data_IF_339479483363
#
_entry.id   IF_339479483363
#
_cell.length_a   1.000
_cell.length_b   1.000
_cell.length_c   1.000
_cell.angle_alpha   90.00
_cell.angle_beta   90.00
_cell.angle_gamma   90.00
#
_symmetry.space_group_name_H-M   'P 1'
#
loop_
_entity.id
_entity.type
_entity.pdbx_description
1 polymer ?
#
# COMPACT_ATOMS: atom_id res chain seq x y z
N UNK A 1 -10.07 -17.72 -1.41
CA UNK A 1 -11.35 -16.96 -0.38
C UNK A 1 -10.60 -15.05 -0.92
N UNK A 2 -11.54 -14.70 -1.82
CA UNK A 2 -11.48 -13.17 -2.12
C UNK A 2 -11.73 -12.21 -0.75
N UNK A 3 -10.98 -11.10 -0.79
CA UNK A 3 -11.42 -9.96 0.22
C UNK A 3 -12.53 -9.75 0.86
N UNK A 4 -12.57 -9.46 2.32
CA UNK A 4 -13.70 -9.25 3.06
C UNK A 4 -13.76 -7.66 3.85
N UNK A 5 -14.56 -6.93 3.64
CA UNK A 5 -14.87 -5.41 4.04
C UNK A 5 -15.64 -5.99 5.72
N UNK A 6 -15.27 -5.56 6.57
CA UNK A 6 -15.49 -5.51 7.98
C UNK A 6 -16.03 -4.10 8.25
N UNK A 7 -17.47 -4.13 9.47
CA UNK A 7 -17.82 -2.84 9.78
C UNK A 7 -17.28 -3.34 11.59
N UNK A 8 -17.09 -1.85 11.63
CA UNK A 8 -17.28 -1.80 13.07
C UNK A 8 -18.23 -0.12 13.46
N UNK A 9 -18.37 0.06 14.90
CA UNK A 9 -18.39 1.53 15.63
C UNK A 9 -17.74 1.73 16.80
N UNK A 10 -17.14 0.65 16.56
CA UNK A 10 -16.41 0.78 18.46
C UNK A 10 -14.70 0.01 18.41
N UNK A 11 -14.46 -0.50 17.16
CA UNK A 11 -13.49 -1.55 16.62
C UNK A 11 -13.30 -2.61 17.89
N UNK A 12 -14.77 -3.08 18.29
CA UNK A 12 -14.32 -4.25 19.17
C UNK A 12 -15.22 -4.92 18.59
N UNK A 13 -16.33 -5.17 18.32
CA UNK A 13 -17.37 -5.74 17.77
C UNK A 13 -17.70 -5.38 15.95
N UNK A 14 -17.50 -6.54 15.04
CA UNK A 14 -17.59 -6.44 13.78
C UNK A 14 -18.29 -7.32 13.29
N UNK A 15 -18.78 -7.00 12.24
CA UNK A 15 -19.81 -8.23 10.61
C UNK A 15 -19.08 -7.99 9.70
N UNK A 16 -19.08 -8.64 8.59
CA UNK A 16 -18.58 -8.89 7.48
C UNK A 16 -20.01 -8.01 6.98
N UNK A 17 -19.40 -7.32 5.92
CA UNK A 17 -20.70 -6.24 5.21
C UNK A 17 -20.39 -6.37 3.93
N UNK A 18 -19.63 -6.68 3.47
CA UNK A 18 -19.31 -6.75 2.11
C UNK A 18 -18.04 -7.67 1.09
N UNK A 19 -17.94 -8.07 0.34
CA UNK A 19 -16.79 -8.95 -0.65
C UNK A 19 -16.81 -8.53 -1.94
N UNK A 20 -16.00 -7.08 -1.85
CA UNK A 20 -15.27 -6.14 -2.96
C UNK A 20 -14.73 -7.03 -4.27
N UNK A 21 -14.67 -7.88 -4.33
CA UNK A 21 -14.11 -9.07 -5.48
C UNK A 21 -14.66 -10.37 -5.61
N UNK A 22 -15.69 -10.26 -6.44
CA UNK A 22 -16.60 -11.83 -6.85
C UNK A 22 -15.28 -13.21 -6.91
N UNK A 23 -15.61 -13.97 -6.56
CA UNK A 23 -15.40 -15.04 -6.66
C UNK A 23 -14.87 -15.72 -8.03
N UNK A 24 -16.58 -15.47 -8.78
CA UNK A 24 -16.16 -15.73 -10.21
C UNK A 24 -15.19 -14.94 -10.77
N UNK A 25 -14.70 -14.34 -10.38
CA UNK A 25 -13.42 -13.30 -11.41
C UNK A 25 -12.67 -14.50 -11.69
N UNK A 26 -12.62 -14.35 -12.89
CA UNK A 26 -11.29 -15.87 -13.70
C UNK A 26 -9.82 -15.22 -13.65
N UNK A 27 -9.36 -13.84 -13.22
CA UNK A 27 -8.19 -13.56 -13.05
C UNK A 27 -7.77 -14.00 -11.38
N UNK A 28 -8.69 -14.56 -10.84
CA UNK A 28 -8.38 -14.88 -9.63
C UNK A 28 -7.35 -16.11 -9.11
N UNK A 29 -6.42 -16.11 -9.48
CA UNK A 29 -5.53 -17.28 -8.84
C UNK A 29 -5.64 -18.46 -7.73
N UNK A 30 -5.93 -19.40 -8.34
CA UNK A 30 -6.50 -20.38 -7.10
C UNK A 30 -4.73 -21.53 -6.55
N UNK A 31 -3.98 -21.03 -7.18
CA UNK A 31 -2.35 -21.78 -6.32
C UNK A 31 -2.05 -20.87 -5.21
N UNK A 32 -1.73 -21.54 -4.21
CA UNK A 32 -0.64 -20.86 -3.07
C UNK A 32 -0.13 -19.63 -3.39
N UNK A 33 -0.57 -18.39 -2.63
CA UNK A 33 -0.03 -17.06 -3.01
C UNK A 33 -0.82 -16.27 -4.65
N UNK A 34 -1.34 -17.32 -5.33
CA UNK A 34 -1.81 -16.79 -6.41
C UNK A 34 -3.12 -15.63 -6.49
N UNK A 35 -3.63 -15.56 -5.62
CA UNK A 35 -4.92 -14.99 -5.41
C UNK A 35 -4.55 -13.92 -5.31
N UNK A 36 -5.82 -12.67 -4.10
CA UNK A 36 -5.33 -11.25 -3.90
C UNK A 36 -4.64 -10.88 -2.51
N UNK A 37 -3.85 -9.92 -2.60
CA UNK A 37 -2.80 -9.51 -1.98
C UNK A 37 -2.88 -8.18 -1.36
N UNK A 38 -2.52 -7.32 -0.08
CA UNK A 38 -2.77 -6.71 0.61
C UNK A 38 -4.24 -6.42 0.20
N UNK A 39 -4.42 -4.56 0.10
CA UNK A 39 -5.66 -4.21 0.15
C UNK A 39 -5.97 -2.97 0.81
N UNK A 40 -6.40 -1.68 0.50
CA UNK A 40 -6.75 -0.96 0.80
C UNK A 40 -8.09 -0.37 0.62
N UNK A 41 -8.89 -0.32 1.00
CA UNK A 41 -10.26 0.48 0.94
C UNK A 41 -10.61 1.91 1.76
N UNK A 42 -10.71 3.02 0.97
CA UNK A 42 -10.70 4.02 0.90
C UNK A 42 -12.46 4.86 0.20
N UNK A 43 -12.44 5.88 0.94
CA UNK A 43 -13.71 6.36 0.09
C UNK A 43 -12.83 8.31 -0.14
N UNK A 44 -12.98 8.22 -1.83
CA UNK A 44 -12.14 9.13 -2.37
C UNK A 44 -13.66 10.01 -3.82
N UNK A 45 -13.45 10.92 -4.54
CA UNK A 45 -13.90 11.70 -6.00
C UNK A 45 -15.24 10.86 -5.73
N UNK A 46 -16.07 10.57 -4.64
CA UNK A 46 -17.40 10.39 -4.54
C UNK A 46 -18.00 8.62 -4.88
N UNK A 47 -16.65 7.76 -4.63
CA UNK A 47 -16.70 6.76 -4.82
C UNK A 47 -16.05 5.75 -3.42
N UNK A 48 -16.41 4.26 -3.22
CA UNK A 48 -15.61 4.04 -2.30
C UNK A 48 -14.84 3.00 -3.26
N UNK A 49 -13.37 2.60 -3.72
CA UNK A 49 -12.39 2.00 -3.46
C UNK A 49 -11.87 1.00 -2.70
N UNK A 50 -11.43 -0.07 -3.72
CA UNK A 50 -10.66 -1.26 -3.02
C UNK A 50 -9.69 -1.50 -3.45
N UNK A 51 -8.28 -1.21 -3.81
CA UNK A 51 -7.21 -1.66 -4.30
C UNK A 51 -6.89 -2.74 -3.65
N UNK A 52 -6.17 -3.94 -4.40
CA UNK A 52 -5.19 -5.19 -4.17
C UNK A 52 -4.87 -5.62 -5.13
N UNK A 53 -3.45 -6.16 -4.74
CA UNK A 53 -2.38 -6.77 -5.64
C UNK A 53 -2.78 -8.13 -5.92
N UNK A 54 -2.87 -9.12 -7.17
CA UNK A 54 -2.89 -10.62 -7.88
C UNK A 54 -1.12 -10.94 -7.36
N UNK A 55 -1.50 -12.10 -6.90
CA UNK A 55 0.22 -13.24 -6.93
C UNK A 55 0.90 -12.61 -8.32
N UNK A 56 1.81 -12.40 -8.21
CA UNK A 56 2.97 -12.26 -9.42
C UNK A 56 3.09 -10.50 -9.62
N UNK A 57 2.15 -9.37 -8.57
CA UNK A 57 2.74 -7.84 -8.53
C UNK A 57 2.15 -6.88 -9.80
N UNK A 58 0.52 -7.42 -10.26
CA UNK A 58 -0.34 -6.70 -10.81
C UNK A 58 -1.32 -5.91 -9.96
N UNK A 59 -1.44 -5.45 -10.23
CA UNK A 59 -2.86 -4.46 -9.21
C UNK A 59 -4.09 -4.49 -9.70
N UNK A 60 -4.74 -3.88 -9.14
CA UNK A 60 -6.11 -3.96 -9.57
C UNK A 60 -6.88 -3.14 -8.57
N UNK A 61 -8.00 -2.61 -8.84
CA UNK A 61 -8.56 -1.95 -7.99
C UNK A 61 -10.47 -2.27 -8.72
N UNK A 62 -11.55 -2.23 -7.35
CA UNK A 62 -13.12 -1.85 -7.70
C UNK A 62 -13.39 -0.90 -7.23
N UNK A 63 -14.55 -0.50 -7.51
CA UNK A 63 -15.65 0.66 -6.78
C UNK A 63 -16.70 0.21 -6.57
N UNK A 64 -17.12 1.04 -5.72
CA UNK A 64 -19.31 0.87 -5.53
C UNK A 64 -19.33 2.35 -5.32
N UNK A 65 -20.67 2.51 -5.10
CA UNK A 65 -21.45 3.66 -4.66
C UNK A 65 -21.40 3.49 -3.06
N UNK A 66 -21.21 2.44 -2.23
CA UNK A 66 -21.71 2.55 -1.44
C UNK A 66 -20.54 1.01 -0.64
N UNK A 67 -20.20 0.57 0.54
CA UNK A 67 -19.22 -0.28 0.86
C UNK A 67 -20.49 -1.44 1.24
N UNK A 68 -21.17 -1.19 1.12
CA UNK A 68 -22.97 -2.43 0.64
C UNK A 68 -23.37 -2.97 -0.15
N UNK A 69 -23.03 -2.11 -1.05
CA UNK A 69 -23.46 -1.97 -3.15
C UNK A 69 -22.64 -3.06 -3.63
N UNK A 70 -23.26 -3.20 -4.57
CA UNK A 70 -22.25 -3.98 -5.63
C UNK A 70 -21.35 -3.22 -6.12
N UNK A 71 -20.19 -4.22 -5.90
CA UNK A 71 -19.31 -3.61 -6.41
C UNK A 71 -18.65 -3.77 -7.91
N UNK A 72 -17.73 -2.93 -8.80
CA UNK A 72 -17.25 -3.12 -10.05
C UNK A 72 -16.75 -4.58 -10.49
N UNK A 73 -16.68 -4.60 -11.41
CA UNK A 73 -15.44 -6.02 -11.99
C UNK A 73 -14.23 -5.17 -12.11
N UNK A 74 -13.26 -6.24 -11.52
CA UNK A 74 -11.86 -5.40 -11.41
C UNK A 74 -11.53 -4.64 -12.23
N UNK A 75 -10.75 -3.85 -12.34
CA UNK A 75 -9.79 -3.12 -13.46
C UNK A 75 -8.11 -3.61 -13.04
N UNK A 76 -7.58 -3.70 -14.01
CA UNK A 76 -6.06 -3.19 -13.99
C UNK A 76 -5.52 -2.13 -13.79
N UNK A 77 -4.53 -1.78 -12.91
CA UNK A 77 -3.83 -0.39 -12.54
C UNK A 77 -2.87 -0.78 -14.53
N UNK A 78 -2.96 0.25 -15.10
CA UNK A 78 -2.07 0.70 -16.64
C UNK A 78 -0.69 0.54 -16.07
N UNK A 79 0.32 0.33 -16.95
CA UNK A 79 1.78 0.52 -16.51
C UNK A 79 1.79 1.69 -17.33
N UNK A 80 3.29 2.46 -16.49
CA UNK A 80 3.80 3.77 -17.37
C UNK A 80 5.41 3.68 -17.41
N UNK A 81 5.60 4.11 -18.14
CA UNK A 81 6.94 4.03 -18.72
C UNK A 81 7.77 2.90 -18.34
N UNK A 82 8.75 3.01 -17.50
CA UNK A 82 10.00 1.87 -17.13
C UNK A 82 9.89 1.44 -15.75
N UNK A 83 8.75 2.00 -15.24
CA UNK A 83 8.41 1.45 -13.97
C UNK A 83 8.25 -0.39 -13.44
N UNK A 84 8.79 -0.52 -12.37
CA UNK A 84 8.26 -2.05 -12.11
C UNK A 84 7.42 -2.55 -12.12
N UNK A 85 6.68 -3.72 -11.92
CA UNK A 85 5.00 -4.20 -11.15
C UNK A 85 5.07 -3.26 -9.90
N UNK A 86 3.72 -2.53 -9.94
CA UNK A 86 3.58 -2.34 -8.66
C UNK A 86 3.22 -2.93 -7.45
N UNK A 87 3.48 -4.39 -7.49
CA UNK A 87 3.61 -5.17 -6.74
C UNK A 87 2.37 -5.47 -5.72
N UNK A 88 2.76 -5.71 -4.66
CA UNK A 88 1.91 -6.12 -3.50
C UNK A 88 2.03 -5.42 -1.97
N UNK A 89 0.77 -5.46 -1.38
CA UNK A 89 0.79 -4.96 -0.29
C UNK A 89 0.72 -3.43 0.16
N UNK A 90 0.28 -3.11 -1.23
CA UNK A 90 0.24 -1.67 -1.85
C UNK A 90 -0.82 -0.58 -0.67
N UNK A 91 -0.76 0.67 0.09
CA UNK A 91 -2.22 1.52 0.13
C UNK A 91 -1.88 2.98 -0.77
N UNK A 92 -3.13 3.63 -0.36
CA UNK A 92 -3.48 5.19 -1.07
C UNK A 92 -2.98 6.23 -0.23
N UNK A 93 -2.66 7.45 -0.29
CA UNK A 93 -2.08 8.10 0.42
C UNK A 93 -3.01 9.59 -0.05
N UNK A 94 -4.27 9.85 -0.08
CA UNK A 94 -4.52 11.23 0.03
C UNK A 94 -4.24 12.57 0.65
N UNK A 95 -3.42 13.23 -0.17
CA UNK A 95 -3.22 14.31 0.21
C UNK A 95 -4.57 15.66 0.20
N UNK A 96 -5.39 15.86 1.76
CA UNK A 96 -6.37 16.76 1.78
C UNK A 96 -5.61 18.18 1.27
N UNK A 97 -4.79 18.78 1.33
CA UNK A 97 -4.61 20.15 0.93
C UNK A 97 -4.50 20.44 -0.63
N UNK A 98 -3.65 19.34 -1.37
CA UNK A 98 -4.17 19.76 -2.94
C UNK A 98 -4.68 18.85 -3.31
N UNK A 99 -5.67 17.75 -2.64
CA UNK A 99 -6.48 17.15 -3.17
C UNK A 99 -6.15 15.93 -3.77
N UNK A 100 -5.07 16.01 -4.08
CA UNK A 100 -4.04 14.77 -4.74
C UNK A 100 -4.06 13.34 -3.92
N UNK A 101 -3.99 12.16 -4.51
CA UNK A 101 -4.08 10.82 -4.27
C UNK A 101 -3.08 9.68 -4.90
N UNK A 102 -2.23 9.17 -3.99
CA UNK A 102 -1.20 8.69 -4.84
C UNK A 102 -1.07 7.45 -3.74
N UNK A 103 -0.60 6.12 -5.19
CA UNK A 103 -0.30 5.07 -5.18
C UNK A 103 0.54 4.81 -4.16
N UNK A 104 1.22 3.88 -2.96
CA UNK A 104 2.29 3.61 -2.35
C UNK A 104 2.46 2.26 -3.02
N UNK A 105 3.75 2.02 -3.59
CA UNK A 105 3.84 1.09 -4.80
C UNK A 105 5.26 0.15 -3.51
N UNK A 106 4.94 -0.96 -4.12
CA UNK A 106 5.77 -1.90 -3.65
C UNK A 106 6.31 -3.57 -4.00
N UNK A 107 6.95 -3.43 -5.01
CA UNK A 107 7.61 -4.25 -5.91
C UNK A 107 9.10 -5.14 -5.62
N UNK A 108 9.23 -6.72 -5.16
CA UNK A 108 10.57 -6.92 -4.61
C UNK A 108 11.11 -6.27 -3.82
N UNK A 109 12.52 -6.35 -3.27
CA UNK A 109 13.16 -5.44 -2.19
C UNK A 109 13.24 -4.07 -2.31
N UNK A 110 13.78 -3.46 -3.77
CA UNK A 110 14.47 -1.71 -3.77
C UNK A 110 13.23 -1.01 -4.14
N UNK A 111 12.20 -1.76 -4.78
CA UNK A 111 11.21 -0.85 -5.87
C UNK A 111 9.98 -0.46 -4.52
N UNK A 112 10.56 1.50 -4.41
CA UNK A 112 9.62 1.87 -3.29
C UNK A 112 9.36 3.27 -4.28
N UNK A 113 8.27 3.31 -4.75
CA UNK A 113 7.46 4.58 -5.19
C UNK A 113 6.58 5.13 -4.69
N UNK A 114 6.01 6.33 -4.78
CA UNK A 114 4.99 7.39 -4.43
C UNK A 114 4.13 7.45 -5.65
N UNK A 115 3.07 6.66 -6.51
CA UNK A 115 2.24 7.18 -7.66
C UNK A 115 1.13 7.85 -7.64
N UNK A 116 1.40 9.32 -8.86
CA UNK A 116 0.18 9.51 -8.52
C UNK A 116 -1.28 9.38 -9.36
N UNK A 117 -2.06 9.04 -8.41
CA UNK A 117 -3.45 8.72 -9.08
C UNK A 117 -4.68 9.71 -10.07
N UNK A 118 -5.00 9.24 -11.19
CA UNK A 118 -6.03 10.17 -11.99
C UNK A 118 -7.48 10.09 -10.86
N UNK A 119 -7.97 11.27 -11.46
CA UNK A 119 -9.75 10.80 -10.95
C UNK A 119 -9.83 9.96 -11.04
N UNK A 120 -10.17 9.12 -12.20
CA UNK A 120 -10.74 7.70 -12.76
C UNK A 120 -9.83 6.32 -11.82
N UNK A 121 -8.85 6.96 -11.10
CA UNK A 121 -7.93 5.34 -10.17
C UNK A 121 -6.78 5.04 -11.08
N UNK A 122 -6.72 5.41 -11.93
CA UNK A 122 -5.04 4.72 -12.33
C UNK A 122 -4.15 5.45 -12.74
N UNK A 123 -2.75 5.40 -12.44
CA UNK A 123 -1.96 6.08 -12.28
C UNK A 123 -1.49 7.23 -13.27
N UNK A 124 -0.88 8.20 -12.88
CA UNK A 124 -0.88 9.44 -13.83
C UNK A 124 0.09 9.47 -14.95
N UNK A 125 1.09 8.47 -14.74
CA UNK A 125 2.66 8.43 -14.84
C UNK A 125 3.40 9.56 -14.27
N UNK A 126 3.28 10.17 -13.48
CA UNK A 126 4.23 11.38 -12.46
C UNK A 126 4.46 9.92 -11.10
N UNK A 127 5.25 10.29 -10.70
CA UNK A 127 6.26 9.28 -9.47
C UNK A 127 6.79 10.26 -9.03
N UNK A 128 7.15 9.54 -7.39
CA UNK A 128 8.52 10.34 -6.79
C UNK A 128 9.15 9.16 -6.61
N UNK A 129 10.33 8.76 -6.45
CA UNK A 129 10.91 7.38 -6.47
C UNK A 129 11.86 7.31 -4.95
N UNK A 130 11.64 6.38 -4.47
CA UNK A 130 11.48 5.86 -3.39
C UNK A 130 12.95 4.69 -2.99
N UNK A 131 12.98 4.48 -3.80
CA UNK A 131 14.28 3.52 -3.77
C UNK A 131 15.68 3.56 -3.09
N UNK A 132 16.15 4.65 -2.60
CA UNK A 132 17.09 4.75 -1.82
C UNK A 132 16.44 4.49 -0.44
N UNK A 133 15.34 4.11 0.21
CA UNK A 133 14.75 4.00 1.15
C UNK A 133 15.52 2.51 1.79
N UNK A 134 15.45 1.42 0.51
CA UNK A 134 15.68 0.28 1.07
C UNK A 134 16.26 -0.32 -0.16
N UNK A 135 17.65 0.12 -0.55
CA UNK A 135 18.67 -0.12 -1.96
C UNK A 135 18.47 -1.54 -2.16
N UNK A 136 19.06 -2.31 -2.59
CA UNK A 136 19.86 -3.96 -3.43
C UNK A 136 20.77 -4.23 -2.97
N UNK A 137 21.36 -3.92 -1.85
CA UNK A 137 22.37 -3.89 -1.14
C UNK A 137 23.08 -5.38 -0.10
N UNK A 138 24.06 -5.71 0.13
CA UNK A 138 24.60 -7.14 0.94
C UNK A 138 24.04 -6.61 2.29
N UNK A 139 23.76 -5.15 3.04
CA UNK A 139 23.15 -5.05 4.16
C UNK A 139 21.85 -4.41 3.79
N UNK A 140 21.41 -4.93 3.35
CA UNK A 140 19.94 -4.32 2.78
C UNK A 140 18.92 -3.95 4.56
N UNK A 141 18.48 -2.56 4.41
CA UNK A 141 18.33 -2.30 5.91
C UNK A 141 17.11 -3.01 6.74
N UNK A 142 16.19 -2.61 5.85
CA UNK A 142 14.54 -3.76 6.59
C UNK A 142 14.35 -4.53 5.47
N UNK A 143 15.16 -5.43 4.79
CA UNK A 143 14.92 -6.43 4.18
C UNK A 143 14.28 -6.28 2.85
N UNK A 144 12.63 -6.23 2.90
CA UNK A 144 11.35 -5.36 2.29
C UNK A 144 10.88 -4.49 2.27
N UNK A 145 10.71 -3.92 3.28
CA UNK A 145 10.02 -2.62 3.50
C UNK A 145 8.54 -2.97 3.26
N UNK A 146 8.08 -3.85 3.73
CA UNK A 146 6.75 -4.27 3.20
C UNK A 146 5.42 -2.92 3.84
N UNK A 147 4.42 -2.98 3.08
CA UNK A 147 2.87 -2.28 4.03
C UNK A 147 3.61 -1.04 3.92
N UNK A 148 3.80 -0.05 3.09
CA UNK A 148 3.92 1.04 3.47
C UNK A 148 2.61 1.68 3.43
N UNK A 149 2.56 2.71 4.25
CA UNK A 149 1.14 3.46 4.44
C UNK A 149 1.45 4.53 5.07
N UNK A 150 0.67 5.72 4.24
CA UNK A 150 1.26 7.08 4.40
C UNK A 150 -0.21 7.86 4.97
N UNK A 151 0.34 9.00 6.14
CA UNK A 151 -0.92 10.46 6.26
C UNK A 151 -0.04 11.26 6.60
N UNK A 152 -0.62 12.39 6.85
CA UNK A 152 -0.35 13.66 6.96
C UNK A 152 -1.08 14.37 8.46
N UNK A 153 0.10 14.70 9.43
CA UNK A 153 -0.49 15.37 10.51
C UNK A 153 0.59 16.45 10.81
N UNK A 154 0.03 17.60 11.30
CA UNK A 154 0.69 18.63 11.70
C UNK A 154 2.00 19.16 10.86
N UNK A 155 1.06 19.50 9.54
CA UNK A 155 2.37 20.12 8.42
C UNK A 155 3.18 19.34 8.24
N UNK A 156 3.37 17.48 8.40
CA UNK A 156 3.95 16.92 7.76
C UNK A 156 3.37 15.62 7.53
N UNK A 157 4.17 15.15 6.44
CA UNK A 157 3.63 13.60 6.08
C UNK A 157 4.82 12.73 6.97
N UNK A 158 3.99 11.51 6.78
CA UNK A 158 4.60 10.68 7.71
C UNK A 158 4.53 9.47 7.13
N UNK A 159 5.58 8.48 6.84
CA UNK A 159 5.44 7.28 5.63
C UNK A 159 5.84 5.87 6.64
N UNK A 160 4.85 4.88 6.54
CA UNK A 160 5.56 3.44 7.65
C UNK A 160 5.72 2.83 6.66
N UNK A 161 6.52 1.65 7.14
CA UNK A 161 6.96 0.32 6.09
C UNK A 161 7.27 -0.89 7.88
N UNK A 162 7.08 -1.81 6.99
CA UNK A 162 7.45 -2.97 7.99
C UNK A 162 8.57 -3.83 7.29
N UNK A 163 9.73 -3.99 8.52
CA UNK A 163 10.51 -4.41 8.26
C UNK A 163 10.57 -6.46 8.21
N UNK A 164 11.16 -7.16 6.99
CA UNK A 164 10.65 -8.34 6.55
C UNK A 164 10.67 -9.23 7.64
N UNK A 165 9.61 -9.75 7.81
CA UNK A 165 8.98 -11.36 8.20
C UNK A 165 9.25 -11.00 9.42
N UNK A 166 9.37 -9.69 10.12
CA UNK A 166 9.33 -9.50 11.62
C UNK A 166 8.60 -8.40 11.82
N UNK A 167 8.21 -8.35 13.27
CA UNK A 167 6.94 -7.25 13.69
C UNK A 167 7.56 -6.40 14.17
N UNK A 168 8.48 -5.02 13.19
CA UNK A 168 9.24 -4.40 13.57
C UNK A 168 8.28 -3.15 12.70
N UNK A 169 8.14 -2.16 12.94
CA UNK A 169 7.57 -1.13 11.78
C UNK A 169 8.37 0.20 12.27
N UNK A 170 8.43 0.75 11.15
CA UNK A 170 9.00 2.18 10.68
C UNK A 170 8.79 3.28 10.59
N UNK A 171 8.77 4.59 11.14
CA UNK A 171 7.77 5.77 10.30
C UNK A 171 9.30 7.09 9.85
N UNK A 172 9.58 7.71 8.99
CA UNK A 172 9.71 8.07 8.63
C UNK A 172 8.97 9.69 8.08
N UNK A 173 9.55 10.60 8.70
CA UNK A 173 8.72 12.05 8.14
C UNK A 173 9.33 13.08 7.35
N UNK A 174 8.86 13.99 6.63
CA UNK A 174 8.95 15.27 6.20
C UNK A 174 7.83 16.15 6.31
N UNK A 175 8.48 17.51 5.96
CA UNK A 175 7.38 18.31 5.74
C UNK A 175 7.13 18.97 4.39
N UNK A 176 7.74 18.08 3.32
CA UNK A 176 7.48 18.37 2.18
C UNK A 176 7.18 16.99 1.63
N UNK A 177 6.15 16.34 0.37
CA UNK A 177 6.12 15.42 -0.34
C UNK A 177 7.44 14.82 -1.75
N UNK A 178 8.55 14.85 -0.79
CA UNK A 178 9.40 14.42 -2.31
C UNK A 178 10.29 13.14 -1.87
N UNK A 179 10.95 12.92 -3.03
CA UNK A 179 11.93 11.79 -3.25
C UNK A 179 13.45 11.70 -2.78
N UNK A 180 13.72 13.21 -2.03
CA UNK A 180 15.15 13.26 -2.12
C UNK A 180 15.16 12.85 -0.50
N UNK A 181 16.07 11.80 -0.15
CA UNK A 181 16.37 11.38 0.90
C UNK A 181 16.55 12.06 2.13
N UNK A 182 17.55 13.16 1.56
CA UNK A 182 17.65 14.43 2.91
C UNK A 182 16.61 15.45 3.23
N UNK A 183 15.38 14.89 2.96
CA UNK A 183 14.41 15.77 3.44
C UNK A 183 13.57 15.07 4.27
N UNK A 184 13.78 13.43 4.33
CA UNK A 184 12.98 12.48 5.23
C UNK A 184 14.23 12.46 6.30
N UNK A 185 13.21 12.43 7.56
CA UNK A 185 13.71 12.08 8.68
C UNK A 185 12.85 10.70 9.35
N UNK A 186 13.92 9.79 9.65
CA UNK A 186 13.47 7.96 10.70
C UNK A 186 13.36 8.24 12.00
N UNK A 187 11.93 8.26 12.17
CA UNK A 187 11.45 8.73 13.60
C UNK A 187 12.44 7.63 14.40
N UNK A 188 12.69 7.98 15.43
CA UNK A 188 13.59 7.57 16.56
C UNK A 188 12.54 6.57 17.27
N UNK A 189 12.45 5.38 17.57
CA UNK A 189 11.32 4.46 18.41
C UNK A 189 9.98 4.19 17.40
N UNK A 190 10.22 2.19 17.28
CA UNK A 190 9.39 2.29 16.50
C UNK A 190 7.66 2.58 17.35
N UNK A 191 7.24 2.13 16.37
CA UNK A 191 5.40 2.48 16.58
C UNK A 191 5.13 1.64 16.98
N UNK A 192 5.56 0.40 16.72
CA UNK A 192 4.89 -1.00 17.15
C UNK A 192 6.42 -1.58 17.43
N UNK A 193 6.17 -2.56 18.69
CA UNK A 193 7.11 -3.57 19.02
C UNK A 193 6.06 -5.11 19.07
N UNK A 194 6.47 -5.82 17.60
CA UNK A 194 5.98 -6.90 17.83
C UNK A 194 7.06 -7.94 18.83
N UNK A 195 6.92 -9.19 19.37
CA UNK A 195 7.77 -10.34 19.85
C UNK A 195 9.11 -10.18 18.81
N UNK A 196 9.96 -9.70 18.83
CA UNK A 196 11.14 -10.43 18.14
C UNK A 196 11.49 -11.33 18.07
N UNK A 197 11.36 -11.90 16.62
CA UNK A 197 12.30 -13.61 16.74
C UNK A 197 13.62 -13.37 16.50
N UNK A 198 14.45 -14.01 16.76
CA UNK A 198 15.30 -14.16 16.55
C UNK A 198 16.04 -14.52 15.42
N UNK A 199 16.62 -13.44 14.49
CA UNK A 199 17.53 -13.76 13.38
C UNK A 199 18.78 -13.07 13.35
N UNK A 200 19.76 -14.08 13.27
CA UNK A 200 21.53 -13.20 13.70
C UNK A 200 21.82 -12.47 12.95
N UNK A 201 21.90 -10.99 14.00
CA UNK A 201 22.33 -9.84 13.31
C UNK A 201 23.55 -9.66 13.29
N UNK A 202 24.24 -9.35 12.23
CA UNK A 202 25.45 -8.10 12.26
C UNK A 202 25.34 -7.06 13.07
N UNK A 203 26.87 -7.11 13.77
CA UNK A 203 26.33 -6.05 14.74
C UNK A 203 26.57 -4.60 14.38
#
# INVERSE_FOLDING_TARGET
PTPKIYRSTDLVHWEVIAQPVKASWTTYGDTPGGGAWGGHTLYHHGHWWHYFGRGGGAMYFVTANSPTAAWSDPVELDRFGDLPPYGVDNSIFIDEDSGKWYLLTKAGHENNHIVELGEDGQPTGEFLDLTWLNPNAEDNPYGWAEGPVMWKHDDYYYYSFAEHLVGQQYVMRSDTLTDNPDDWEVMQGNMFRGSTGTFNRPT
#
